data_IF_976010911318
#
_entry.id   IF_976010911318
#
_cell.length_a   1.000
_cell.length_b   1.000
_cell.length_c   1.000
_cell.angle_alpha   90.00
_cell.angle_beta   90.00
_cell.angle_gamma   90.00
#
_symmetry.space_group_name_H-M   'P 1'
#
loop_
_entity.id
_entity.type
_entity.pdbx_description
1 polymer ?
#
# COMPACT_ATOMS: atom_id res chain seq x y z
N UNK A 1 28.15 10.17 11.45
CA UNK A 1 27.16 9.19 11.81
C UNK A 1 27.23 7.75 12.83
N UNK A 2 27.03 7.68 13.94
CA UNK A 2 27.01 6.68 14.95
C UNK A 2 25.59 6.07 14.59
N UNK A 3 25.43 4.69 15.02
CA UNK A 3 24.42 4.20 15.15
C UNK A 3 24.46 2.70 15.95
N UNK A 4 23.35 3.20 16.75
CA UNK A 4 23.71 2.36 18.39
C UNK A 4 22.58 1.55 18.48
N UNK A 5 22.27 0.38 17.96
CA UNK A 5 21.68 -0.76 18.38
C UNK A 5 21.67 -2.02 18.65
N UNK A 6 21.48 -2.00 20.06
CA UNK A 6 21.26 -2.77 20.77
C UNK A 6 21.21 -4.62 20.65
N UNK A 7 22.01 -5.32 20.83
CA UNK A 7 21.75 -6.58 20.04
C UNK A 7 20.31 -7.37 21.03
N UNK A 8 19.53 -7.99 20.48
CA UNK A 8 18.07 -8.66 20.86
C UNK A 8 17.34 -8.07 20.60
N UNK A 9 17.12 -6.72 19.84
CA UNK A 9 16.04 -5.89 19.39
C UNK A 9 16.13 -5.98 18.35
N UNK A 10 14.51 -5.71 17.64
CA UNK A 10 14.00 -6.34 16.15
C UNK A 10 14.53 -6.00 14.84
N UNK A 11 15.88 -5.08 14.71
CA UNK A 11 16.82 -4.16 14.19
C UNK A 11 17.75 -4.80 14.44
N UNK A 12 18.30 -5.86 15.62
CA UNK A 12 19.51 -6.38 15.63
C UNK A 12 18.91 -7.82 16.79
N UNK A 13 18.53 -8.55 16.21
CA UNK A 13 18.25 -9.82 16.59
C UNK A 13 19.20 -10.71 16.96
N UNK A 14 19.01 -11.97 17.96
CA UNK A 14 20.31 -12.97 18.29
C UNK A 14 19.71 -14.03 17.10
N UNK A 15 21.06 -14.67 16.54
CA UNK A 15 20.57 -15.83 15.69
C UNK A 15 19.83 -17.16 16.79
N UNK A 16 19.14 -17.68 16.15
CA UNK A 16 18.42 -17.94 14.89
C UNK A 16 17.36 -17.37 14.64
N UNK A 17 16.94 -15.98 14.88
CA UNK A 17 15.59 -15.40 14.99
C UNK A 17 15.09 -15.05 13.82
N UNK A 18 14.08 -14.91 13.05
CA UNK A 18 13.69 -14.67 11.60
C UNK A 18 14.07 -13.28 11.20
N UNK A 19 14.52 -13.19 10.01
CA UNK A 19 14.85 -11.90 9.58
C UNK A 19 14.35 -11.68 8.27
N UNK A 20 13.52 -12.40 7.42
CA UNK A 20 13.43 -12.38 6.41
C UNK A 20 12.48 -11.26 5.46
N UNK A 21 11.97 -10.47 6.55
CA UNK A 21 11.09 -8.97 5.70
C UNK A 21 11.74 -8.18 6.37
N UNK A 22 12.85 -8.12 7.39
CA UNK A 22 13.11 -6.85 8.47
C UNK A 22 13.79 -5.45 7.77
N UNK A 23 14.23 -5.90 6.33
CA UNK A 23 14.41 -5.15 5.54
C UNK A 23 13.48 -4.35 5.32
N UNK A 24 12.24 -4.15 5.09
CA UNK A 24 11.31 -3.70 4.36
C UNK A 24 10.11 -3.10 5.99
N UNK A 25 9.81 -4.15 6.69
CA UNK A 25 9.02 -3.69 7.91
C UNK A 25 9.88 -2.65 8.81
N UNK A 26 10.59 -3.29 9.49
CA UNK A 26 11.68 -2.72 10.21
C UNK A 26 11.99 -1.13 9.49
N UNK A 27 12.92 -1.29 8.02
CA UNK A 27 13.42 -0.20 7.18
C UNK A 27 12.61 0.93 7.11
N UNK A 28 11.53 0.59 6.32
CA UNK A 28 10.45 1.85 6.79
C UNK A 28 10.17 2.79 7.65
N UNK A 29 9.63 1.87 8.93
CA UNK A 29 9.49 2.45 10.15
C UNK A 29 10.97 3.30 10.32
N UNK A 30 11.87 3.16 10.78
CA UNK A 30 13.49 3.58 10.74
C UNK A 30 13.43 4.77 9.92
N UNK A 31 13.05 4.83 8.36
CA UNK A 31 13.57 5.65 7.69
C UNK A 31 12.25 6.85 8.15
N UNK A 32 11.08 6.74 8.19
CA UNK A 32 9.86 7.36 8.27
C UNK A 32 10.06 8.20 10.07
N UNK A 33 10.29 7.30 11.10
CA UNK A 33 10.66 7.70 12.37
C UNK A 33 12.12 8.64 11.78
N UNK A 34 13.03 8.57 11.25
CA UNK A 34 14.11 9.55 10.99
C UNK A 34 13.54 10.87 10.36
N UNK A 35 12.64 10.80 9.15
CA UNK A 35 11.85 12.25 9.06
C UNK A 35 11.29 12.57 10.14
N UNK A 36 10.54 11.45 11.09
CA UNK A 36 9.87 12.63 12.22
C UNK A 36 10.69 13.46 13.01
N UNK A 37 11.67 12.82 13.12
CA UNK A 37 12.86 13.99 14.11
C UNK A 37 13.62 14.96 13.66
N UNK A 38 13.89 14.81 12.00
CA UNK A 38 14.50 16.14 11.18
C UNK A 38 13.38 17.52 11.10
N UNK A 39 11.94 16.28 10.92
CA UNK A 39 11.07 17.61 10.77
C UNK A 39 10.80 19.13 10.89
N UNK A 40 11.24 19.44 12.05
CA UNK A 40 11.39 20.32 12.93
C UNK A 40 12.95 21.17 12.37
N UNK A 41 13.61 20.50 11.94
CA UNK A 41 14.86 20.88 11.75
C UNK A 41 14.97 20.90 10.40
N UNK A 42 14.41 20.29 9.61
CA UNK A 42 14.89 20.32 7.80
C UNK A 42 13.38 20.29 7.09
N UNK A 43 12.52 21.03 7.38
CA UNK A 43 10.80 20.67 7.03
C UNK A 43 11.11 20.82 5.67
N UNK A 44 12.12 21.34 5.00
CA UNK A 44 12.60 21.51 3.43
C UNK A 44 12.69 19.84 2.54
N UNK A 45 13.32 19.16 3.85
CA UNK A 45 13.86 18.09 2.80
C UNK A 45 13.74 16.56 3.20
N UNK A 46 12.13 16.74 4.36
CA UNK A 46 11.52 15.36 4.94
C UNK A 46 10.01 15.46 4.02
N UNK A 47 9.80 14.26 3.98
CA UNK A 47 8.45 13.76 3.42
C UNK A 47 7.76 13.28 4.58
N UNK A 48 6.00 13.47 4.40
CA UNK A 48 5.06 12.82 4.97
C UNK A 48 5.07 11.15 5.28
N UNK A 49 4.29 10.69 5.64
CA UNK A 49 4.79 8.83 5.61
C UNK A 49 4.12 8.70 4.30
N UNK A 50 5.04 7.37 4.09
CA UNK A 50 4.77 6.65 2.73
C UNK A 50 3.71 5.47 3.53
N UNK A 51 3.53 4.82 2.01
CA UNK A 51 2.38 3.57 1.83
C UNK A 51 3.22 2.81 2.96
N UNK A 52 3.27 1.57 3.53
CA UNK A 52 3.69 0.71 3.98
C UNK A 52 3.45 -0.62 2.97
N UNK A 53 4.58 -1.30 2.70
CA UNK A 53 4.06 -2.62 2.11
C UNK A 53 3.42 -3.27 2.02
N UNK A 54 2.40 -3.51 1.28
CA UNK A 54 1.25 -3.99 0.39
C UNK A 54 1.54 -5.26 -0.44
N UNK A 55 1.34 -6.42 0.92
CA UNK A 55 2.18 -7.77 0.14
C UNK A 55 0.88 -8.81 0.65
N UNK A 56 0.93 -9.63 -0.34
CA UNK A 56 0.23 -11.34 -0.28
C UNK A 56 0.94 -12.20 -1.49
N UNK A 57 1.47 -13.77 -0.92
CA UNK A 57 1.49 -14.74 -1.98
C UNK A 57 0.67 -15.66 -2.05
N UNK A 58 0.22 -16.30 -3.08
CA UNK A 58 -0.56 -17.35 -3.61
C UNK A 58 -0.24 -18.25 -4.27
N UNK A 59 -0.05 -19.43 -3.13
CA UNK A 59 0.55 -20.76 -3.26
C UNK A 59 -0.84 -21.53 -4.00
N UNK A 60 -0.31 -22.40 -4.66
CA UNK A 60 -1.48 -23.64 -5.56
C UNK A 60 -0.85 -24.43 -6.51
N UNK A 61 -1.98 -24.86 -7.47
CA UNK A 61 -1.55 -25.60 -8.25
C UNK A 61 -1.94 -25.42 -9.80
N UNK A 62 -1.09 -25.25 -11.13
CA UNK A 62 -1.28 -24.88 -12.05
C UNK A 62 -2.26 -25.64 -13.04
N UNK A 63 -3.25 -24.97 -13.50
CA UNK A 63 -4.86 -26.24 -14.12
C UNK A 63 -4.10 -26.77 -15.46
N UNK A 64 -3.45 -25.83 -16.04
CA UNK A 64 -3.01 -26.55 -17.49
C UNK A 64 -1.74 -27.37 -17.10
N UNK A 65 -0.57 -27.42 -16.18
CA UNK A 65 0.51 -27.94 -16.18
C UNK A 65 0.75 -28.98 -15.11
N UNK A 66 -0.13 -28.61 -13.95
CA UNK A 66 -0.14 -29.73 -12.99
C UNK A 66 0.90 -29.50 -11.98
N UNK A 67 1.84 -28.70 -11.88
CA UNK A 67 2.72 -28.17 -11.22
C UNK A 67 2.47 -27.11 -9.93
N UNK A 68 3.23 -26.87 -8.95
CA UNK A 68 3.10 -26.50 -8.13
C UNK A 68 3.51 -24.65 -8.64
N UNK A 69 2.89 -23.28 -8.47
CA UNK A 69 3.10 -22.76 -8.58
C UNK A 69 3.51 -21.61 -6.47
N UNK A 70 4.22 -20.75 -7.38
CA UNK A 70 3.98 -20.06 -6.07
C UNK A 70 4.08 -18.22 -6.99
N UNK A 71 3.22 -17.74 -6.23
CA UNK A 71 3.35 -16.13 -7.07
C UNK A 71 3.10 -14.78 -5.82
N UNK A 72 3.71 -13.96 -6.34
CA UNK A 72 4.25 -13.07 -5.38
C UNK A 72 3.66 -11.73 -5.64
N UNK A 73 3.15 -11.29 -4.97
CA UNK A 73 1.87 -10.00 -5.92
C UNK A 73 2.53 -8.63 -5.58
N UNK A 74 2.79 -7.88 -6.46
CA UNK A 74 3.25 -6.67 -6.64
C UNK A 74 2.90 -5.75 -7.87
N UNK A 75 1.41 -5.94 -7.94
CA UNK A 75 0.72 -5.07 -8.30
C UNK A 75 -0.02 -4.13 -6.96
N UNK A 76 -0.85 -3.00 -7.11
CA UNK A 76 -1.64 -2.20 -6.20
C UNK A 76 -0.08 -1.73 -5.52
N UNK A 77 0.39 -0.96 -6.01
CA UNK A 77 1.62 -0.15 -5.23
C UNK A 77 0.88 1.14 -4.09
N UNK A 78 1.05 1.43 -2.95
CA UNK A 78 0.44 2.64 -2.29
C UNK A 78 1.32 4.18 -2.84
N UNK A 79 0.62 5.17 -2.44
CA UNK A 79 1.23 6.29 -2.31
C UNK A 79 2.49 6.68 -1.41
N UNK A 80 3.02 7.45 -1.86
CA UNK A 80 4.36 7.95 -1.21
C UNK A 80 4.06 9.65 -0.74
N UNK A 81 4.63 9.66 0.18
CA UNK A 81 4.62 10.72 1.26
C UNK A 81 4.49 12.08 0.60
N UNK A 82 3.93 13.72 0.95
CA UNK A 82 3.67 14.23 0.51
C UNK A 82 4.86 15.57 0.76
N UNK A 83 5.79 16.56 0.32
CA UNK A 83 6.77 16.98 0.83
C UNK A 83 6.46 18.36 0.50
N UNK A 84 7.01 19.31 0.96
CA UNK A 84 6.97 21.07 0.75
C UNK A 84 7.13 21.49 -0.85
N UNK A 85 5.96 21.98 -1.48
CA UNK A 85 6.53 22.34 -2.58
C UNK A 85 5.56 21.27 -3.77
N UNK A 86 5.65 19.71 -3.36
CA UNK A 86 5.03 18.62 -3.73
C UNK A 86 4.36 17.93 -3.32
N UNK A 87 3.16 17.17 -4.11
CA UNK A 87 1.97 16.16 -3.89
C UNK A 87 3.12 15.01 -3.88
N UNK A 88 2.59 14.17 -3.36
CA UNK A 88 3.28 12.67 -3.15
C UNK A 88 2.72 11.94 -3.87
N UNK A 89 3.72 11.09 -4.77
CA UNK A 89 3.86 10.20 -5.87
C UNK A 89 2.73 9.11 -5.70
N UNK A 90 1.63 8.89 -6.55
CA UNK A 90 0.75 7.92 -6.49
C UNK A 90 1.06 6.98 -7.33
N UNK A 91 1.10 5.11 -6.39
CA UNK A 91 1.90 3.99 -6.27
C UNK A 91 3.18 3.97 -6.36
N UNK A 92 3.96 4.95 -5.95
CA UNK A 92 4.88 4.87 -5.69
C UNK A 92 5.62 3.82 -4.91
N UNK A 93 4.98 3.62 -4.19
CA UNK A 93 5.16 2.49 -2.91
C UNK A 93 5.97 2.71 -1.99
N UNK A 94 6.56 1.76 -0.91
CA UNK A 94 7.47 2.08 -0.18
C UNK A 94 8.40 3.10 0.32
N UNK A 95 8.66 3.51 1.21
CA UNK A 95 9.82 4.55 0.84
C UNK A 95 11.16 4.17 0.71
N UNK A 96 11.65 2.65 1.00
CA UNK A 96 12.87 2.05 1.13
C UNK A 96 13.14 1.84 -0.57
N UNK A 97 11.76 1.78 -1.26
CA UNK A 97 12.14 1.30 -2.85
C UNK A 97 11.91 2.75 -3.75
N UNK A 98 11.04 3.15 -3.16
CA UNK A 98 11.07 5.31 -3.60
C UNK A 98 10.69 4.95 -5.68
N UNK A 99 9.71 3.91 -5.93
CA UNK A 99 9.70 3.84 -7.61
C UNK A 99 10.38 3.12 -7.86
N UNK A 100 11.76 2.41 -7.64
CA UNK A 100 12.49 1.78 -8.21
C UNK A 100 11.77 0.83 -8.53
N UNK A 101 11.02 -0.61 -7.71
CA UNK A 101 10.23 -1.38 -8.46
C UNK A 101 9.41 -0.96 -9.62
N UNK A 102 8.98 -1.90 -10.90
CA UNK A 102 8.57 -1.70 -11.77
C UNK A 102 7.23 -2.62 -11.93
N UNK A 103 6.11 -2.31 -11.77
CA UNK A 103 4.67 -2.71 -11.73
C UNK A 103 4.98 -4.42 -12.90
N UNK A 104 4.50 -5.35 -12.55
CA UNK A 104 4.29 -6.86 -13.69
C UNK A 104 3.42 -6.25 -14.75
N UNK A 105 3.25 -6.66 -15.44
CA UNK A 105 2.45 -6.95 -16.49
C UNK A 105 1.24 -7.83 -16.43
N UNK A 106 0.03 -7.01 -16.60
CA UNK A 106 -1.47 -8.04 -16.14
C UNK A 106 -0.95 -8.87 -17.14
N UNK A 107 -0.93 -8.91 -18.26
CA UNK A 107 -1.27 -10.03 -19.43
C UNK A 107 0.12 -11.05 -18.57
N UNK A 108 1.42 -10.96 -18.61
CA UNK A 108 2.37 -11.97 -18.33
C UNK A 108 1.95 -12.44 -16.96
N UNK A 109 1.16 -11.70 -15.83
CA UNK A 109 0.68 -12.32 -15.01
C UNK A 109 -0.55 -13.78 -15.13
N UNK A 110 -1.26 -12.65 -15.94
CA UNK A 110 -3.15 -14.45 -16.13
C UNK A 110 -2.30 -15.37 -17.16
N UNK A 111 -1.32 -15.25 -17.89
CA UNK A 111 -0.66 -16.22 -18.85
C UNK A 111 0.03 -17.11 -17.95
N UNK A 112 0.92 -16.63 -17.02
CA UNK A 112 1.30 -17.26 -15.94
C UNK A 112 1.04 -18.11 -14.98
N UNK A 113 0.02 -17.53 -14.31
CA UNK A 113 -0.79 -17.87 -12.88
C UNK A 113 -2.44 -18.26 -13.48
N UNK A 114 -2.96 -18.80 -12.54
CA UNK A 114 -4.28 -18.93 -12.88
C UNK A 114 -5.28 -18.36 -12.21
N UNK A 115 -5.03 -16.55 -12.55
CA UNK A 115 -5.39 -15.29 -12.16
C UNK A 115 -6.31 -14.41 -13.10
N UNK A 116 -7.11 -14.03 -12.93
CA UNK A 116 -7.69 -13.01 -13.90
C UNK A 116 -7.70 -11.48 -13.38
N UNK A 117 -6.94 -10.47 -13.76
CA UNK A 117 -7.05 -9.04 -13.02
C UNK A 117 -8.13 -8.59 -13.30
N UNK A 118 -9.42 -8.31 -12.73
CA UNK A 118 -10.28 -7.50 -13.07
C UNK A 118 -10.02 -5.86 -12.38
N UNK A 119 -9.24 -5.62 -11.80
CA UNK A 119 -9.05 -3.68 -11.69
C UNK A 119 -7.74 -3.88 -10.93
N UNK A 120 -6.82 -2.38 -12.05
CA UNK A 120 -5.85 -1.97 -11.03
C UNK A 120 -5.97 -0.70 -11.45
N UNK A 121 -6.27 -0.33 -10.39
CA UNK A 121 -6.59 1.47 -11.06
C UNK A 121 -6.15 2.18 -9.46
N UNK A 122 -6.17 3.46 -9.80
CA UNK A 122 -5.49 4.79 -8.61
C UNK A 122 -7.42 4.39 -7.79
N UNK A 123 -6.86 4.69 -6.38
CA UNK A 123 -7.65 4.36 -5.16
C UNK A 123 -8.06 6.09 -5.25
N UNK A 124 -9.56 6.29 -6.07
CA UNK A 124 -9.84 7.91 -5.17
C UNK A 124 -9.84 8.20 -3.94
N UNK A 125 -9.16 9.53 -3.34
CA UNK A 125 -9.37 9.98 -1.63
C UNK A 125 -8.59 9.26 -0.45
N UNK A 126 -7.55 8.74 -1.11
CA UNK A 126 -6.58 7.40 -0.20
C UNK A 126 -5.22 8.24 0.29
N UNK A 127 -4.69 9.39 -0.69
CA UNK A 127 -3.70 10.34 -0.48
C UNK A 127 -4.76 10.91 1.24
N UNK A 128 -3.40 11.37 1.92
CA UNK A 128 -4.03 12.55 3.18
C UNK A 128 -4.11 13.67 2.38
N UNK A 129 -5.13 14.50 3.12
CA UNK A 129 -5.30 15.88 2.28
C UNK A 129 -4.24 17.21 3.18
N UNK A 130 -3.77 18.15 2.31
CA UNK A 130 -2.52 18.81 2.69
C UNK A 130 -2.75 20.15 1.78
N UNK A 131 -2.05 21.07 2.20
CA UNK A 131 -1.00 22.28 0.84
C UNK A 131 -0.97 21.62 0.27
N UNK A 132 -0.13 20.55 -0.03
CA UNK A 132 0.32 19.31 -0.98
C UNK A 132 -0.41 17.92 -0.82
N UNK A 133 -1.16 17.50 -1.43
CA UNK A 133 -1.71 15.79 -0.87
C UNK A 133 -0.77 14.78 -1.31
N UNK A 134 -1.18 13.75 -0.21
CA UNK A 134 0.11 12.53 -0.02
C UNK A 134 -0.86 11.62 -1.29
N UNK A 135 0.41 11.03 -2.08
CA UNK A 135 0.27 10.00 -3.39
C UNK A 135 -1.10 8.91 -3.19
N UNK A 136 -1.70 8.94 -4.40
CA UNK A 136 -2.83 7.76 -4.29
C UNK A 136 -2.29 6.54 -3.99
N UNK A 137 -3.51 5.41 -3.49
CA UNK A 137 -3.04 4.32 -3.44
C UNK A 137 -3.88 3.72 -4.50
N UNK A 138 -4.07 2.30 -4.79
CA UNK A 138 -4.57 1.76 -5.97
C UNK A 138 -6.00 0.87 -5.58
N UNK A 139 -6.59 0.53 -6.40
CA UNK A 139 -7.59 -0.88 -6.43
C UNK A 139 -6.69 -1.78 -6.79
N UNK A 140 -6.38 -2.85 -6.46
CA UNK A 140 -6.29 -4.09 -7.12
C UNK A 140 -7.14 -4.77 -6.70
N UNK A 141 -8.05 -5.90 -7.65
CA UNK A 141 -8.36 -7.11 -7.98
C UNK A 141 -8.19 -8.52 -8.58
N UNK A 142 -8.30 -9.26 -8.34
CA UNK A 142 -8.33 -10.23 -8.93
C UNK A 142 -9.07 -11.55 -8.68
N UNK A 143 -9.49 -12.01 -9.99
CA UNK A 143 -10.59 -13.47 -9.81
C UNK A 143 -9.36 -14.66 -9.70
N UNK A 144 -9.43 -16.00 -8.59
CA UNK A 144 -8.98 -17.11 -8.93
C UNK A 144 -9.39 -17.92 -9.78
N UNK A 145 -8.91 -18.41 -10.99
CA UNK A 145 -9.45 -19.27 -11.96
C UNK A 145 -8.73 -20.48 -12.09
N UNK A 146 -8.20 -21.23 -10.72
CA UNK A 146 -7.93 -22.25 -10.69
C UNK A 146 -9.04 -23.21 -10.61
N UNK A 147 -8.65 -24.87 -10.69
CA UNK A 147 -9.58 -25.83 -10.68
C UNK A 147 -9.13 -26.83 -9.40
N UNK A 148 -8.51 -26.43 -8.30
CA UNK A 148 -8.33 -26.49 -6.92
C UNK A 148 -8.36 -24.86 -5.48
N UNK A 149 -8.40 -25.83 -4.53
CA UNK A 149 -8.13 -24.36 -3.61
C UNK A 149 -6.58 -24.10 -3.19
N UNK A 150 -6.80 -22.83 -3.53
CA UNK A 150 -4.88 -22.37 -3.37
C UNK A 150 -4.98 -21.71 -2.04
N UNK A 151 -3.42 -21.13 -1.67
CA UNK A 151 -3.42 -20.60 -0.23
C UNK A 151 -3.31 -19.42 -0.31
N UNK A 152 -3.52 -18.42 0.47
CA UNK A 152 -3.47 -16.51 0.27
C UNK A 152 -2.34 -16.67 1.21
N UNK A 153 -1.30 -16.31 1.02
CA UNK A 153 -0.41 -15.60 2.47
C UNK A 153 0.01 -14.08 2.70
N UNK A 154 -0.53 -13.43 3.53
CA UNK A 154 -0.53 -12.01 3.72
C UNK A 154 0.74 -11.75 4.43
N UNK A 155 1.84 -10.74 3.76
CA UNK A 155 2.76 -10.63 4.27
C UNK A 155 3.07 -8.82 4.10
N UNK A 156 2.34 -8.48 4.21
CA UNK A 156 2.33 -6.92 4.17
C UNK A 156 2.27 -6.22 5.41
N UNK A 157 2.04 -5.24 5.97
CA UNK A 157 1.91 -4.21 6.65
C UNK A 157 0.37 -2.94 6.81
N UNK A 158 0.50 -1.74 7.68
CA UNK A 158 -0.13 -0.60 7.71
C UNK A 158 -1.44 -0.38 7.09
N UNK A 159 -2.67 -1.82 7.58
CA UNK A 159 -3.63 -2.14 8.13
C UNK A 159 -4.00 -1.50 9.60
N UNK A 160 -3.11 -0.95 10.34
CA UNK A 160 -3.05 -0.88 11.37
C UNK A 160 -3.09 0.82 11.50
N UNK A 161 -1.64 0.97 10.98
CA UNK A 161 -0.78 2.82 11.44
C UNK A 161 -1.12 2.75 9.84
N UNK A 162 -2.23 4.05 9.77
CA UNK A 162 -1.93 4.59 8.51
C UNK A 162 -0.72 5.99 8.33
N UNK A 163 -0.50 5.63 7.00
CA UNK A 163 0.74 7.04 7.00
C UNK A 163 0.41 8.37 7.29
N UNK A 164 1.48 8.75 8.05
CA UNK A 164 1.21 10.05 8.65
C UNK A 164 1.37 11.11 8.08
N UNK A 165 0.66 12.35 8.13
CA UNK A 165 0.24 13.73 7.62
C UNK A 165 1.51 14.36 8.37
N UNK A 166 1.55 15.60 8.22
CA UNK A 166 2.53 16.67 8.20
C UNK A 166 2.56 17.94 8.25
N UNK A 167 2.98 18.69 9.58
CA UNK A 167 2.82 20.21 9.44
C UNK A 167 1.54 20.62 9.32
N UNK A 168 0.31 20.11 9.58
CA UNK A 168 -1.37 20.09 9.34
C UNK A 168 -1.76 19.43 7.87
N UNK A 169 -0.87 18.50 7.69
CA UNK A 169 -1.46 17.15 6.79
C UNK A 169 -2.44 16.16 7.38
N UNK A 170 -3.13 15.52 6.61
CA UNK A 170 -4.15 14.68 6.77
C UNK A 170 -2.98 13.20 6.65
N UNK A 171 -3.59 12.52 7.64
CA UNK A 171 -2.75 10.80 6.73
C UNK A 171 -3.35 9.96 5.98
N UNK A 172 -3.09 9.70 5.23
CA UNK A 172 -3.55 8.86 4.18
C UNK A 172 -5.02 7.61 4.42
N UNK A 173 -5.26 6.95 4.06
CA UNK A 173 -5.91 5.87 4.11
C UNK A 173 -5.17 4.59 4.28
N UNK A 174 -5.49 4.35 5.27
CA UNK A 174 -4.89 2.52 5.16
C UNK A 174 -4.88 1.35 4.56
N UNK A 175 -4.20 0.37 4.18
CA UNK A 175 -4.15 -0.84 3.09
C UNK A 175 -5.77 -1.12 4.22
N UNK A 176 -6.15 -2.42 3.04
CA UNK A 176 -7.12 -3.16 3.41
C UNK A 176 -6.84 -4.50 2.26
N UNK A 177 -7.17 -6.07 2.95
CA UNK A 177 -7.42 -7.06 2.23
C UNK A 177 -8.65 -7.80 2.30
N UNK A 178 -9.51 -8.07 1.54
CA UNK A 178 -10.30 -9.13 1.52
C UNK A 178 -10.28 -10.08 0.62
N UNK A 179 -11.21 -10.82 0.94
CA UNK A 179 -11.44 -11.93 -0.04
C UNK A 179 -13.06 -11.97 -0.11
N UNK A 180 -14.09 -11.77 -1.15
CA UNK A 180 -15.12 -12.40 -1.48
C UNK A 180 -15.67 -13.54 -2.20
N UNK A 181 -15.87 -14.62 -1.13
CA UNK A 181 -16.59 -15.87 -1.41
C UNK A 181 -17.86 -16.05 -1.65
N UNK A 182 -18.66 -16.88 -2.60
CA UNK A 182 -20.07 -16.87 -3.09
C UNK A 182 -20.85 -15.27 -2.23
N UNK A 183 -20.07 -14.51 -3.02
CA UNK A 183 -21.09 -13.01 -2.41
C UNK A 183 -20.41 -12.75 -1.04
N UNK A 184 -19.46 -13.27 -0.06
CA UNK A 184 -19.50 -13.05 1.25
C UNK A 184 -18.23 -12.50 1.31
N UNK A 185 -18.03 -11.13 1.63
CA UNK A 185 -16.44 -10.21 2.16
C UNK A 185 -16.14 -11.17 3.18
N UNK A 186 -14.87 -10.78 3.22
CA UNK A 186 -14.13 -11.29 4.80
C UNK A 186 -13.02 -10.55 4.34
N UNK A 187 -12.86 -9.63 5.79
CA UNK A 187 -11.52 -9.02 5.68
C UNK A 187 -10.45 -9.57 6.61
N UNK A 188 -9.08 -9.49 6.19
CA UNK A 188 -8.22 -10.71 6.06
C UNK A 188 -7.27 -9.21 6.81
N UNK A 189 -6.75 -10.03 8.24
CA UNK A 189 -5.31 -9.31 8.68
C UNK A 189 -4.04 -9.28 8.18
N UNK A 190 -3.36 -7.90 8.16
CA UNK A 190 -1.81 -8.31 7.25
C UNK A 190 -0.77 -9.26 7.65
N UNK A 191 -0.58 -10.40 8.64
CA UNK A 191 0.03 -11.38 8.81
C UNK A 191 -0.68 -12.88 8.66
N UNK A 192 -1.73 -12.71 8.25
CA UNK A 192 -2.84 -13.93 8.20
C UNK A 192 -2.15 -15.26 7.09
N UNK A 193 -2.28 -16.09 6.81
CA UNK A 193 -1.86 -17.38 6.80
C UNK A 193 -2.41 -18.42 6.21
N UNK A 194 -2.15 -19.34 5.07
CA UNK A 194 -3.28 -20.13 4.58
C UNK A 194 -4.69 -20.12 4.33
N UNK A 195 -4.93 -18.89 4.57
CA UNK A 195 -6.12 -18.54 4.20
C UNK A 195 -6.55 -19.18 2.72
N UNK A 196 -7.54 -19.99 2.68
CA UNK A 196 -8.32 -21.05 1.36
C UNK A 196 -8.74 -19.96 0.61
N UNK A 197 -8.26 -19.84 -1.09
CA UNK A 197 -9.02 -19.46 -1.62
C UNK A 197 -9.60 -20.54 -2.67
N UNK A 198 -10.60 -20.12 -2.82
CA UNK A 198 -11.55 -21.35 -4.05
C UNK A 198 -11.62 -20.76 -5.97
N UNK A 199 -12.03 -21.66 -6.40
CA UNK A 199 -11.87 -21.17 -7.93
C UNK A 199 -13.02 -20.43 -7.81
N UNK A 200 -12.89 -19.11 -8.81
CA UNK A 200 -14.33 -18.11 -8.39
C UNK A 200 -14.13 -17.07 -7.21
N UNK A 201 -13.71 -17.25 -6.57
CA UNK A 201 -13.01 -16.20 -5.32
C UNK A 201 -12.44 -14.94 -5.85
N UNK A 202 -12.67 -13.89 -5.28
CA UNK A 202 -12.35 -12.27 -5.59
C UNK A 202 -11.01 -12.36 -4.88
N UNK A 203 -9.80 -12.10 -4.95
CA UNK A 203 -9.10 -11.48 -3.61
C UNK A 203 -8.79 -9.90 -4.24
N UNK A 204 -9.18 -8.67 -3.06
CA UNK A 204 -9.23 -7.42 -3.49
C UNK A 204 -8.09 -6.92 -2.39
N UNK A 205 -6.96 -5.97 -2.68
CA UNK A 205 -5.96 -5.20 -2.07
C UNK A 205 -6.42 -3.57 -2.66
N UNK A 206 -6.78 -2.97 -1.40
CA UNK A 206 -6.87 -1.75 -1.06
C UNK A 206 -5.46 -1.26 -0.70
N UNK A 207 -4.49 -0.42 -1.67
CA UNK A 207 -3.53 0.01 -1.18
C UNK A 207 -3.51 1.80 -0.47
N UNK A 208 -2.48 1.85 0.72
CA UNK A 208 -2.93 2.86 1.04
C UNK A 208 -2.18 4.15 0.04
N UNK A 209 -2.73 5.31 0.68
CA UNK A 209 -2.10 6.41 0.28
C UNK A 209 -1.37 7.18 0.95
N UNK A 210 -0.76 7.87 0.38
CA UNK A 210 0.90 8.43 1.10
C UNK A 210 -0.30 10.26 2.07
N UNK A 211 0.44 10.36 3.47
CA UNK A 211 0.30 11.26 4.22
C UNK A 211 0.40 12.92 3.72
N UNK A 212 -0.50 13.43 3.75
CA UNK A 212 -0.60 14.74 3.01
C UNK A 212 0.19 15.64 3.80
N UNK A 213 0.78 16.87 3.40
CA UNK A 213 1.74 17.70 3.98
C UNK A 213 1.12 19.41 3.82
N UNK A 214 1.79 20.18 4.92
CA UNK A 214 1.08 21.69 5.07
C UNK A 214 -0.56 21.55 4.90
N UNK A 215 -1.27 22.16 5.73
CA UNK A 215 -2.40 22.76 6.19
C UNK A 215 -3.29 22.81 4.87
N UNK A 216 -4.78 21.69 4.93
CA UNK A 216 -5.59 21.41 3.96
C UNK A 216 -6.08 22.82 3.32
N UNK A 217 -6.60 24.00 4.22
CA UNK A 217 -6.95 25.20 3.54
C UNK A 217 -5.80 25.62 2.67
N UNK A 218 -4.64 25.71 2.84
CA UNK A 218 -3.17 26.17 2.01
C UNK A 218 -3.45 25.62 0.71
N UNK A 219 -4.04 24.45 0.03
CA UNK A 219 -3.97 23.74 -0.85
C UNK A 219 -4.62 24.96 -2.19
N UNK A 220 -4.02 25.27 -2.99
CA UNK A 220 -4.68 26.22 -4.15
C UNK A 220 -6.35 25.59 -4.76
N UNK A 221 -6.88 26.40 -5.31
CA UNK A 221 -8.17 26.51 -5.41
C UNK A 221 -7.94 25.68 -7.39
N UNK A 222 -6.76 26.17 -8.10
CA UNK A 222 -6.00 25.35 -9.23
C UNK A 222 -5.64 23.77 -8.85
N UNK A 223 -5.00 23.01 -7.85
CA UNK A 223 -4.84 22.17 -7.49
C UNK A 223 -5.94 21.33 -7.13
N UNK A 224 -6.49 22.21 -6.11
CA UNK A 224 -8.63 20.83 -5.95
C UNK A 224 -8.82 21.03 -7.25
N UNK A 225 -9.20 21.88 -8.10
CA UNK A 225 -9.74 21.58 -9.72
C UNK A 225 -8.74 20.52 -10.12
N UNK A 226 -7.36 20.46 -10.25
CA UNK A 226 -6.52 19.24 -11.15
C UNK A 226 -6.82 18.14 -10.25
N UNK A 227 -7.22 17.98 -9.45
CA UNK A 227 -8.01 16.72 -8.19
C UNK A 227 -9.01 16.00 -8.60
N UNK A 228 -9.84 17.07 -8.82
CA UNK A 228 -11.47 16.61 -9.09
C UNK A 228 -11.34 16.29 -10.70
N UNK A 229 -10.84 17.37 -11.62
CA UNK A 229 -10.90 16.45 -12.93
C UNK A 229 -9.85 15.18 -13.41
N UNK A 230 -9.13 14.97 -12.62
CA UNK A 230 -8.23 13.54 -12.92
C UNK A 230 -8.73 12.81 -12.30
N UNK A 231 -9.87 12.60 -10.95
CA UNK A 231 -10.20 11.95 -10.22
C UNK A 231 -9.78 11.27 -9.18
N UNK A 232 -8.53 11.85 -8.90
CA UNK A 232 -7.85 11.89 -7.47
C UNK A 232 -8.40 11.71 -6.23
N UNK A 233 -9.58 12.41 -6.10
CA UNK A 233 -10.82 12.78 -4.91
C UNK A 233 -12.00 12.16 -5.46
N UNK A 234 -12.42 11.66 -4.03
CA UNK A 234 -13.83 10.81 -4.68
C UNK A 234 -14.38 12.34 -3.73
N UNK A 235 -15.64 13.00 -4.87
CA UNK A 235 -16.08 13.96 -5.06
C UNK A 235 -17.81 13.38 -4.88
N UNK A 236 -17.93 12.24 -4.45
CA UNK A 236 -19.13 11.46 -4.57
C UNK A 236 -19.62 11.55 -2.60
N UNK A 237 -18.08 11.82 -1.86
CA UNK A 237 -18.83 11.82 -0.23
C UNK A 237 -19.46 12.62 -0.17
N UNK A 238 -19.05 13.96 -0.22
CA UNK A 238 -19.13 15.51 -0.45
C UNK A 238 -20.41 16.11 -0.16
N UNK A 239 -21.38 15.01 -0.95
CA UNK A 239 -22.70 15.48 -0.85
C UNK A 239 -23.83 15.18 0.64
N UNK A 240 -22.72 14.67 0.67
CA UNK A 240 -24.18 14.16 2.39
C UNK A 240 -23.70 15.43 3.72
N UNK A 241 -23.08 16.23 3.77
CA UNK A 241 -22.58 17.18 4.97
C UNK A 241 -23.27 18.46 4.44
N UNK A 242 -24.71 19.24 3.82
CA UNK A 242 -24.83 20.07 3.50
C UNK A 242 -26.51 20.02 3.71
N UNK A 243 -26.85 19.90 5.07
CA UNK A 243 -28.06 20.33 5.52
C UNK A 243 -28.23 21.18 6.71
#
# INVERSE_FOLDING_TARGET
ISVIAPKGLIVNPHPPAPVCMSTNHCGEEIVEAIFKALAPIVPEAVNAGFSRRLRFAITGRHPGTGRRFIWHFFFGRGGGGASKGHDGWSCVGEVNVAGAIRSPSVEITEERFPFKIVRNDLRPGSGGDGAWRGGLGAIFEMVYEGDEPAKLNMAGDGIVNAPFGLFGGEPGLPHTYKVISNGRERILKSKETEVPIFPGDRVVALSAGGGGYGAVADRSVVMRDWDVRNGYVDTSKKKNNTQ
#
